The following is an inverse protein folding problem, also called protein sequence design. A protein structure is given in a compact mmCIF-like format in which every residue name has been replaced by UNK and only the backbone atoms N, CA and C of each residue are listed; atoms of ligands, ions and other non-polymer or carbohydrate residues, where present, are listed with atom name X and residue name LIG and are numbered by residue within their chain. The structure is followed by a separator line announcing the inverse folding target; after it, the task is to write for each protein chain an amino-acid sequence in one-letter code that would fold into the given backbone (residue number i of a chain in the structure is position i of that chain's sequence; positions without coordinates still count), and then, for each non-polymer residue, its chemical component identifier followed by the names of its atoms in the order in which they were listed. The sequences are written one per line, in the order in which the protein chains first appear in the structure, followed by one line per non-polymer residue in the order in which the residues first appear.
data_IF_311922717069
#
_entry.id   IF_311922717069
#
_cell.length_a   1.000
_cell.length_b   1.000
_cell.length_c   1.000
_cell.angle_alpha   90.00
_cell.angle_beta   90.00
_cell.angle_gamma   90.00
#
_symmetry.space_group_name_H-M   'P 1'
#
loop_
_entity.id
_entity.type
_entity.pdbx_description
1 polymer ?
#
# COMPACT_ATOMS: atom_id res chain seq x y z
N UNK A 1 -3.89 -15.63 -6.32
CA UNK A 1 -3.60 -14.53 -5.88
C UNK A 1 -5.00 -13.90 -5.30
N UNK A 2 -4.39 -13.58 -3.75
CA UNK A 2 -4.99 -13.17 -2.76
C UNK A 2 -4.82 -11.44 -2.53
N UNK A 3 -5.31 -10.73 -3.05
CA UNK A 3 -5.51 -9.25 -2.24
C UNK A 3 -6.37 -9.66 -0.52
N UNK A 4 -5.01 -9.19 0.10
CA UNK A 4 -5.36 -9.51 1.66
C UNK A 4 -6.27 -8.47 1.94
N UNK A 5 -7.90 -8.60 1.35
CA UNK A 5 -8.77 -7.84 2.09
C UNK A 5 -9.09 -8.66 3.45
N UNK A 6 -8.23 -8.26 4.81
CA UNK A 6 -8.33 -8.75 5.89
C UNK A 6 -9.61 -8.05 6.54
N UNK A 7 -10.91 -8.54 6.95
CA UNK A 7 -11.66 -8.16 7.27
C UNK A 7 -11.37 -8.10 9.23
N UNK A 8 -11.38 -7.14 9.86
CA UNK A 8 -11.29 -6.95 11.27
C UNK A 8 -12.71 -6.63 12.09
N UNK A 9 -13.70 -7.71 12.30
CA UNK A 9 -14.53 -7.10 12.63
C UNK A 9 -15.65 -6.50 12.07
N UNK A 10 -16.48 -6.83 11.37
CA UNK A 10 -17.77 -6.46 11.02
C UNK A 10 -17.18 -5.04 9.75
N UNK A 11 -16.24 -4.64 9.55
CA UNK A 11 -16.06 -3.58 8.65
C UNK A 11 -15.01 -4.04 7.65
N UNK A 12 -14.71 -3.85 6.86
CA UNK A 12 -13.84 -3.56 5.37
C UNK A 12 -12.87 -2.75 5.18
N UNK A 13 -11.49 -3.61 5.64
CA UNK A 13 -10.04 -2.46 5.26
C UNK A 13 -9.70 -3.24 4.60
N UNK A 14 -9.02 -2.71 3.60
CA UNK A 14 -8.01 -3.01 2.37
C UNK A 14 -6.46 -2.92 2.82
N UNK A 15 -5.54 -3.95 2.41
CA UNK A 15 -4.30 -3.53 3.06
C UNK A 15 -3.52 -3.87 1.16
N UNK A 16 -3.05 -2.51 0.85
CA UNK A 16 -2.71 -2.55 -0.25
C UNK A 16 -0.82 -2.69 -0.10
N UNK A 17 -0.81 -3.89 -0.56
CA UNK A 17 1.03 -4.11 0.16
C UNK A 17 1.67 -4.68 -1.49
N UNK A 18 1.05 -4.89 -2.62
CA UNK A 18 1.63 -5.52 -3.66
C UNK A 18 1.55 -4.23 -5.09
N UNK A 19 2.18 -4.33 -5.86
CA UNK A 19 2.36 -3.70 -7.09
C UNK A 19 0.88 -3.48 -7.87
N UNK A 20 0.34 -4.42 -7.62
CA UNK A 20 -1.01 -4.69 -8.39
C UNK A 20 -1.89 -4.12 -7.58
N UNK A 21 -2.12 -4.30 -6.53
CA UNK A 21 -3.03 -2.91 -5.67
C UNK A 21 -3.05 -1.93 -5.76
N UNK A 22 -1.55 -1.81 -5.80
CA UNK A 22 -1.26 -0.06 -6.39
C UNK A 22 -1.78 0.23 -7.86
N UNK A 23 -1.03 -0.41 -8.51
CA UNK A 23 -1.64 -0.29 -9.73
C UNK A 23 -3.12 0.07 -10.21
N UNK A 24 -3.91 -0.43 -9.36
CA UNK A 24 -5.45 -0.43 -9.83
C UNK A 24 -6.12 0.09 -8.43
N UNK A 25 -5.26 1.01 -7.55
CA UNK A 25 -5.52 1.40 -6.23
C UNK A 25 -7.19 2.53 -6.72
N UNK A 26 -6.83 3.10 -7.70
CA UNK A 26 -8.15 3.79 -8.32
C UNK A 26 -9.77 3.52 -8.42
N UNK A 27 -9.16 1.47 -9.15
CA UNK A 27 -10.59 0.93 -8.94
C UNK A 27 -10.92 0.47 -7.76
N UNK A 28 -9.79 0.15 -7.17
CA UNK A 28 -10.13 -0.60 -5.73
C UNK A 28 -11.07 0.68 -5.02
N UNK A 29 -10.55 1.75 -4.62
CA UNK A 29 -11.32 3.12 -3.85
C UNK A 29 -13.13 3.17 -4.61
N UNK A 30 -13.03 3.04 -5.99
CA UNK A 30 -14.20 3.24 -6.64
C UNK A 30 -14.68 2.34 -6.48
N UNK A 31 -14.66 0.66 -6.42
CA UNK A 31 -15.27 -0.31 -5.42
C UNK A 31 -15.03 -0.11 -3.91
N UNK A 32 -14.31 0.29 -3.20
CA UNK A 32 -15.05 0.29 -1.97
C UNK A 32 -16.08 1.65 -1.34
N UNK A 33 -16.28 2.74 -2.25
CA UNK A 33 -17.19 3.89 -2.15
C UNK A 33 -18.69 3.21 -1.93
N UNK A 34 -18.35 2.21 -3.59
CA UNK A 34 -19.70 1.42 -3.79
C UNK A 34 -20.02 -0.03 -2.36
N UNK A 35 -19.20 -0.50 -1.66
CA UNK A 35 -19.02 -1.42 -0.60
C UNK A 35 -19.07 -1.30 0.77
N UNK A 36 -18.27 -1.73 1.20
CA UNK A 36 -18.21 -1.95 2.97
C UNK A 36 -16.68 -1.56 3.01
N UNK A 37 -16.55 -0.68 2.33
CA UNK A 37 -14.51 -0.77 2.67
C UNK A 37 -14.52 0.75 2.79
N UNK A 38 -14.28 0.98 4.40
CA UNK A 38 -14.16 2.24 4.81
C UNK A 38 -12.75 2.71 4.79
N UNK A 39 -11.56 1.74 4.69
CA UNK A 39 -9.85 2.09 4.97
C UNK A 39 -9.26 1.40 4.37
N UNK A 40 -8.40 2.05 3.46
CA UNK A 40 -6.88 1.41 2.64
C UNK A 40 -5.72 1.51 3.39
N UNK A 41 -5.31 0.78 4.47
CA UNK A 41 -3.65 0.70 4.86
C UNK A 41 -2.76 0.39 3.86
N UNK A 42 -1.62 1.30 3.60
CA UNK A 42 -0.59 0.95 2.88
C UNK A 42 0.82 -0.24 3.60
N UNK A 43 0.69 -1.39 3.09
CA UNK A 43 1.71 -2.19 3.71
C UNK A 43 3.47 -1.91 2.95
N UNK A 44 3.77 -1.25 3.35
CA UNK A 44 4.75 -0.88 3.06
C UNK A 44 5.99 -1.60 2.83
N UNK A 45 6.03 -2.47 3.85
CA UNK A 45 7.19 -3.71 3.64
C UNK A 45 6.95 -4.36 3.09
N UNK A 46 5.81 -5.09 2.56
CA UNK A 46 5.21 -6.24 1.39
C UNK A 46 5.40 -5.90 0.18
N UNK A 47 4.63 -4.44 0.39
CA UNK A 47 4.85 -3.39 -1.19
C UNK A 47 6.40 -3.45 -1.55
N UNK A 48 7.27 -3.03 -0.43
CA UNK A 48 8.82 -2.90 -0.66
C UNK A 48 9.25 -3.87 -1.45
N UNK A 49 8.69 -5.38 -1.32
CA UNK A 49 9.35 -7.04 -1.24
C UNK A 49 8.25 -6.71 -2.84
N UNK A 50 7.39 -6.78 -2.72
CA UNK A 50 6.73 -6.82 -4.43
C UNK A 50 7.58 -6.25 -5.72
N UNK A 51 8.08 -4.81 -4.61
CA UNK A 51 8.82 -4.31 -6.31
C UNK A 51 10.15 -4.22 -6.34
N UNK A 52 10.27 -5.30 -5.38
CA UNK A 52 12.36 -5.78 -5.17
C UNK A 52 12.87 -4.37 -5.10
N UNK A 53 12.23 -3.24 -3.86
CA UNK A 53 13.33 -2.64 -3.42
C UNK A 53 14.19 -3.06 -2.59
N UNK A 54 15.17 -2.01 -2.69
CA UNK A 54 16.31 -2.32 -1.71
C UNK A 54 16.09 -1.45 -0.41
N UNK A 55 15.51 -2.46 0.21
CA UNK A 55 15.00 -2.06 1.50
C UNK A 55 15.28 -3.01 2.60
N UNK A 56 15.70 -3.25 3.79
CA UNK A 56 15.83 -4.12 4.44
C UNK A 56 15.19 -3.63 5.61
N UNK A 57 14.33 -2.46 6.15
CA UNK A 57 14.38 -1.95 7.25
C UNK A 57 12.86 -1.46 6.46
N UNK A 58 11.71 -1.34 7.90
CA UNK A 58 10.43 -0.97 7.59
C UNK A 58 10.77 0.33 7.80
N UNK A 59 9.83 1.61 6.74
CA UNK A 59 9.97 2.51 6.80
C UNK A 59 10.93 3.33 6.94
N UNK A 60 11.72 3.03 6.62
CA UNK A 60 13.07 4.22 6.90
C UNK A 60 13.44 4.70 5.43
N UNK A 61 13.98 5.70 5.05
CA UNK A 61 14.76 5.76 4.06
C UNK A 61 15.74 5.61 3.70
N UNK A 62 16.06 5.19 2.39
CA UNK A 62 17.05 5.00 1.74
C UNK A 62 17.99 5.77 1.14
N UNK A 63 19.36 5.65 1.15
CA UNK A 63 20.54 6.45 1.52
C UNK A 63 20.53 6.64 -0.02
N UNK A 64 20.29 5.84 -1.20
CA UNK A 64 19.93 5.73 -2.45
C UNK A 64 19.06 6.58 -3.15
N UNK A 65 17.97 7.00 -1.89
CA UNK A 65 16.57 7.57 -2.54
C UNK A 65 16.30 8.87 -1.76
N UNK A 66 17.30 9.96 -1.53
CA UNK A 66 17.99 10.81 -0.35
C UNK A 66 16.36 11.75 -0.59
N UNK A 67 16.16 12.14 0.81
CA UNK A 67 14.63 13.64 0.46
C UNK A 67 15.29 14.75 -0.29
N UNK A 68 14.76 14.92 -1.41
CA UNK A 68 14.55 16.14 -2.16
C UNK A 68 15.05 17.34 -0.87
N UNK A 69 15.45 18.12 -1.06
CA UNK A 69 16.10 19.31 -0.79
C UNK A 69 14.98 20.49 -0.96
N UNK A 70 14.93 21.35 0.04
CA UNK A 70 13.87 22.26 -0.07
C UNK A 70 13.63 22.81 -1.32
N UNK A 71 12.24 22.83 -2.04
CA UNK A 71 12.02 23.60 -3.40
C UNK A 71 12.69 24.36 -3.13
N UNK A 72 13.46 25.18 -4.12
CA UNK A 72 13.91 26.72 -4.10
C UNK A 72 13.15 27.61 -5.13
#
# INVERSE_FOLDING_TARGET
MRLAVQACKNIIEALIEIILGMANVEAIAIAAALGRLETTHFGVADYAASNCARTQVIDRLNDYYPRPGPLS
#
